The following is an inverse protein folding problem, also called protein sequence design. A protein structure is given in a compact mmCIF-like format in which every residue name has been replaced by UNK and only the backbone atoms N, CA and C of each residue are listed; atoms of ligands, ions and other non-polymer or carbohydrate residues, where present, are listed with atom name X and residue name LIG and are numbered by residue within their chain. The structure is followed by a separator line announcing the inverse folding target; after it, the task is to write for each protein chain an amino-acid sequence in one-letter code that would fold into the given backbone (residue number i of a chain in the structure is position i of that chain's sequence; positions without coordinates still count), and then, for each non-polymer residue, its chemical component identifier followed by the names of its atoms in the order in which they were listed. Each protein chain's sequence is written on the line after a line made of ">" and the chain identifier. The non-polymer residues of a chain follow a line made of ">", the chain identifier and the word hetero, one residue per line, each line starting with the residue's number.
data_IF_632302892339
#
_entry.id   IF_632302892339
#
_cell.length_a   1.000
_cell.length_b   1.000
_cell.length_c   1.000
_cell.angle_alpha   90.00
_cell.angle_beta   90.00
_cell.angle_gamma   90.00
#
_symmetry.space_group_name_H-M   'P 1'
#
loop_
_entity.id
_entity.type
_entity.pdbx_description
1 polymer ?
#
# COMPACT_ATOMS: atom_id res chain seq x y z
N UNK A 1 27.76 13.59 37.94
CA UNK A 1 27.65 12.48 37.40
C UNK A 1 26.61 12.44 37.10
N UNK A 2 26.33 11.84 35.79
CA UNK A 2 26.77 11.65 34.46
C UNK A 2 26.36 13.05 33.17
N UNK A 3 27.45 13.31 32.60
CA UNK A 3 28.13 13.05 31.34
C UNK A 3 27.20 13.18 30.37
N UNK A 4 27.06 14.34 29.70
CA UNK A 4 28.22 14.59 28.45
C UNK A 4 28.59 13.67 26.98
N UNK A 5 28.13 13.76 26.26
CA UNK A 5 29.03 12.90 25.06
C UNK A 5 27.51 13.15 24.34
N UNK A 6 26.95 13.41 22.96
CA UNK A 6 28.36 13.67 21.81
C UNK A 6 27.86 15.00 21.31
N UNK A 7 28.97 15.78 21.08
CA UNK A 7 28.85 16.46 19.76
C UNK A 7 29.82 15.65 18.45
N UNK A 8 29.31 15.84 17.04
CA UNK A 8 30.02 15.88 15.66
C UNK A 8 30.69 14.89 15.50
N UNK A 9 31.01 13.94 14.10
CA UNK A 9 32.09 14.25 13.09
C UNK A 9 32.11 13.24 12.45
N UNK A 10 31.48 13.53 10.68
CA UNK A 10 31.81 13.40 9.62
C UNK A 10 30.98 13.48 8.29
N UNK A 11 31.01 14.23 7.30
CA UNK A 11 32.03 14.33 6.57
C UNK A 11 32.07 13.23 5.55
N UNK A 12 31.65 13.13 4.42
CA UNK A 12 32.00 12.47 3.34
C UNK A 12 30.76 12.59 2.39
N UNK A 13 31.41 14.26 1.65
CA UNK A 13 30.48 14.23 0.30
C UNK A 13 32.04 13.86 -0.69
N UNK A 14 30.82 13.10 -1.40
CA UNK A 14 32.00 13.39 -2.96
C UNK A 14 31.52 11.83 -3.77
N UNK A 15 31.58 12.02 -5.08
CA UNK A 15 31.15 11.63 -6.53
C UNK A 15 29.81 11.58 -7.24
N UNK A 16 29.62 12.05 -8.41
CA UNK A 16 29.24 11.72 -9.44
C UNK A 16 28.19 10.85 -9.65
N UNK A 17 26.89 11.07 -10.37
CA UNK A 17 27.22 11.31 -12.05
C UNK A 17 27.16 10.06 -12.49
N UNK A 18 26.03 9.34 -13.24
CA UNK A 18 25.74 9.06 -14.97
C UNK A 18 24.48 9.21 -15.00
N UNK A 19 24.21 9.38 -16.19
CA UNK A 19 22.91 9.54 -17.04
C UNK A 19 22.60 8.13 -18.08
N UNK A 20 21.58 7.94 -18.20
CA UNK A 20 20.73 7.31 -19.60
C UNK A 20 21.42 5.32 -19.76
N UNK A 21 19.93 5.04 -19.58
CA UNK A 21 20.16 3.87 -20.54
C UNK A 21 18.30 3.50 -20.72
N UNK A 22 17.47 3.27 -22.04
CA UNK A 22 16.14 3.01 -22.09
C UNK A 22 15.88 1.58 -22.33
N UNK A 23 14.54 1.76 -21.17
CA UNK A 23 14.07 0.06 -21.26
C UNK A 23 13.61 -0.44 -22.44
N UNK A 24 13.66 -1.39 -22.71
CA UNK A 24 13.34 -2.47 -23.71
C UNK A 24 11.88 -2.84 -23.87
N UNK A 25 11.43 -2.29 -24.99
CA UNK A 25 9.51 -2.37 -25.24
C UNK A 25 9.09 -3.69 -25.30
N UNK A 26 7.92 -4.12 -24.39
CA UNK A 26 7.47 -5.09 -24.73
C UNK A 26 6.77 -5.73 -26.08
N UNK A 27 7.24 -7.12 -26.28
CA UNK A 27 7.36 -7.82 -27.75
C UNK A 27 6.00 -8.41 -28.02
N UNK A 28 4.75 -8.43 -28.52
CA UNK A 28 3.39 -9.30 -28.62
C UNK A 28 3.53 -10.66 -29.40
N UNK A 29 2.49 -10.88 -29.02
CA UNK A 29 2.54 -12.64 -29.27
C UNK A 29 2.49 -12.88 -30.30
N UNK A 30 3.23 -14.14 -30.47
CA UNK A 30 3.03 -14.58 -32.04
C UNK A 30 2.13 -15.74 -32.18
N UNK A 31 1.29 -15.55 -33.01
CA UNK A 31 0.15 -16.78 -33.03
C UNK A 31 0.30 -17.95 -34.45
N UNK A 32 0.27 -19.12 -33.95
CA UNK A 32 0.34 -20.18 -34.84
C UNK A 32 -0.48 -21.41 -34.41
N UNK A 33 -1.65 -21.37 -34.98
CA UNK A 33 -1.82 -22.38 -36.02
C UNK A 33 -1.21 -23.53 -36.18
N UNK A 34 -1.80 -24.62 -35.72
CA UNK A 34 -2.30 -25.87 -36.98
C UNK A 34 -3.39 -27.02 -36.02
N UNK A 35 -4.34 -27.19 -36.44
CA UNK A 35 -5.14 -28.25 -37.55
C UNK A 35 -4.81 -29.66 -37.65
N UNK A 36 -5.81 -30.29 -37.37
CA UNK A 36 -6.34 -31.72 -37.77
C UNK A 36 -5.87 -32.48 -36.05
N UNK A 37 -7.05 -33.16 -36.10
CA UNK A 37 -7.89 -34.49 -36.45
C UNK A 37 -8.86 -35.07 -35.64
N UNK A 38 -10.07 -36.16 -35.94
CA UNK A 38 -10.45 -36.84 -35.59
C UNK A 38 -11.09 -37.37 -34.21
N UNK A 39 -12.56 -37.37 -34.20
CA UNK A 39 -13.34 -37.66 -33.57
C UNK A 39 -12.87 -39.10 -33.26
N UNK A 40 -12.96 -39.45 -31.74
CA UNK A 40 -12.34 -40.90 -31.35
C UNK A 40 -13.43 -41.12 -30.33
N UNK A 41 -14.50 -41.73 -30.35
CA UNK A 41 -15.14 -42.31 -29.24
C UNK A 41 -14.67 -43.40 -28.32
N UNK A 42 -13.57 -43.26 -27.30
CA UNK A 42 -12.97 -43.85 -26.65
C UNK A 42 -13.48 -43.75 -25.12
N UNK A 43 -14.91 -45.05 -24.94
CA UNK A 43 -14.93 -44.92 -23.74
C UNK A 43 -14.00 -45.23 -22.89
N UNK A 44 -13.42 -44.43 -21.60
CA UNK A 44 -12.59 -45.06 -20.40
C UNK A 44 -13.71 -44.69 -19.03
N UNK A 45 -14.45 -45.67 -19.16
CA UNK A 45 -14.62 -46.12 -17.89
C UNK A 45 -13.44 -46.27 -16.45
N UNK A 46 -13.74 -44.68 -15.99
CA UNK A 46 -13.00 -44.69 -14.57
C UNK A 46 -13.66 -45.21 -13.70
N UNK A 47 -12.86 -46.47 -13.10
CA UNK A 47 -13.64 -47.03 -11.79
C UNK A 47 -13.27 -46.32 -10.81
N UNK A 48 -14.79 -46.45 -9.67
CA UNK A 48 -14.64 -45.42 -8.40
C UNK A 48 -13.47 -45.70 -7.85
N UNK A 49 -12.71 -45.15 -6.97
CA UNK A 49 -12.54 -44.71 -5.30
C UNK A 49 -12.77 -43.51 -5.31
N UNK A 50 -13.69 -43.27 -4.17
CA UNK A 50 -13.63 -42.53 -2.90
C UNK A 50 -13.70 -40.98 -3.70
N UNK A 51 -14.37 -40.34 -3.62
CA UNK A 51 -14.82 -38.64 -3.64
C UNK A 51 -15.05 -38.02 -2.29
N UNK A 52 -15.00 -38.86 -1.19
CA UNK A 52 -15.42 -38.49 -0.15
C UNK A 52 -14.26 -37.40 0.81
N UNK A 53 -13.50 -37.01 0.87
CA UNK A 53 -12.44 -36.14 1.01
C UNK A 53 -11.94 -34.81 0.37
N UNK A 54 -12.32 -34.31 0.08
CA UNK A 54 -12.56 -32.68 -0.87
C UNK A 54 -13.61 -31.92 -0.73
N UNK A 55 -14.59 -32.32 -0.40
CA UNK A 55 -15.91 -32.03 -0.20
C UNK A 55 -16.38 -30.52 1.20
N UNK A 56 -15.22 -29.90 1.14
CA UNK A 56 -15.63 -29.10 2.19
C UNK A 56 -14.35 -27.48 1.60
N UNK A 57 -14.07 -27.53 0.53
CA UNK A 57 -13.48 -26.16 -0.24
C UNK A 57 -15.07 -25.57 -0.51
N UNK A 58 -15.54 -24.65 0.51
CA UNK A 58 -16.63 -24.21 0.03
C UNK A 58 -16.70 -22.91 -1.29
N UNK A 59 -16.63 -23.63 -2.51
CA UNK A 59 -17.09 -22.75 -3.55
C UNK A 59 -18.23 -22.20 -3.41
N UNK A 60 -19.02 -22.37 -2.54
CA UNK A 60 -20.87 -21.83 -2.57
C UNK A 60 -20.34 -20.42 -1.82
N UNK A 61 -19.79 -19.60 -1.82
CA UNK A 61 -19.66 -18.36 -1.10
C UNK A 61 -19.02 -17.58 -1.64
N UNK A 62 -18.77 -17.26 -2.47
CA UNK A 62 -17.97 -16.54 -3.68
C UNK A 62 -18.91 -14.89 -4.62
N UNK A 63 -20.25 -15.68 -4.67
CA UNK A 63 -20.91 -14.64 -5.54
C UNK A 63 -21.80 -14.06 -4.71
N UNK A 64 -22.17 -14.12 -3.18
CA UNK A 64 -23.09 -13.47 -1.91
C UNK A 64 -22.38 -12.43 -1.68
N UNK A 65 -22.51 -11.08 -2.43
CA UNK A 65 -22.09 -9.34 -1.51
C UNK A 65 -21.22 -8.86 -0.92
N UNK A 66 -19.73 -9.45 -1.86
CA UNK A 66 -18.80 -7.93 -1.83
C UNK A 66 -19.59 -6.43 -1.43
N UNK A 67 -20.61 -6.23 -1.09
CA UNK A 67 -21.34 -4.93 -0.24
C UNK A 67 -21.53 -4.95 1.06
N UNK A 68 -20.28 -5.17 1.74
CA UNK A 68 -20.02 -4.67 3.57
C UNK A 68 -19.34 -3.12 3.04
N UNK A 69 -20.00 -2.32 3.95
CA UNK A 69 -19.74 -1.01 4.23
C UNK A 69 -18.87 -0.74 4.40
N UNK A 70 -18.29 0.41 4.48
CA UNK A 70 -16.89 0.70 4.97
C UNK A 70 -17.13 1.08 6.77
N UNK A 71 -18.55 0.85 7.10
CA UNK A 71 -18.76 1.08 8.10
C UNK A 71 -18.80 -0.08 9.28
N UNK A 72 -19.26 -1.12 8.43
CA UNK A 72 -18.55 -2.44 8.78
C UNK A 72 -17.43 -3.08 9.31
N UNK A 73 -16.37 -2.05 8.83
CA UNK A 73 -14.78 -2.19 8.96
C UNK A 73 -14.69 -1.22 10.69
N UNK A 74 -15.78 -0.72 11.12
CA UNK A 74 -15.38 -0.03 11.97
C UNK A 74 -13.98 0.96 12.11
N UNK A 75 -14.10 1.59 11.41
CA UNK A 75 -12.35 2.44 11.60
C UNK A 75 -12.51 3.28 12.72
N UNK A 76 -11.35 3.30 13.46
CA UNK A 76 -11.12 4.43 14.43
C UNK A 76 -11.19 5.42 14.12
N UNK A 77 -11.73 6.25 15.12
CA UNK A 77 -12.21 7.97 14.48
C UNK A 77 -10.53 8.29 13.91
N UNK A 78 -10.71 9.00 13.01
CA UNK A 78 -9.57 10.21 12.85
C UNK A 78 -9.29 11.09 13.45
N UNK A 79 -8.13 11.78 13.53
CA UNK A 79 -7.63 13.03 13.98
C UNK A 79 -7.84 14.17 13.00
N UNK A 80 -8.33 15.26 12.93
CA UNK A 80 -8.68 16.58 12.16
C UNK A 80 -8.42 17.77 12.49
N UNK A 81 -7.49 18.46 11.45
CA UNK A 81 -6.35 19.23 11.88
C UNK A 81 -7.25 20.44 10.41
N UNK A 82 -7.45 22.14 11.27
CA UNK A 82 -7.44 22.85 10.56
C UNK A 82 -6.20 23.00 9.29
N UNK A 83 -6.52 23.64 8.17
CA UNK A 83 -5.70 24.11 7.03
C UNK A 83 -4.32 25.20 7.35
N UNK A 84 -4.84 25.86 8.30
CA UNK A 84 -4.31 26.79 9.13
C UNK A 84 -3.23 26.34 10.30
N UNK A 85 -3.58 25.63 10.88
CA UNK A 85 -2.40 24.91 11.87
C UNK A 85 -1.62 23.98 11.37
N UNK A 86 -0.19 24.58 12.42
CA UNK A 86 1.12 24.56 12.27
C UNK A 86 1.36 22.91 12.17
N UNK A 87 2.48 22.42 11.59
CA UNK A 87 2.71 20.91 11.34
C UNK A 87 3.20 19.88 12.63
N UNK A 88 3.49 21.09 13.23
CA UNK A 88 4.01 20.38 14.73
C UNK A 88 2.67 20.27 15.77
N UNK A 89 1.49 20.88 15.52
CA UNK A 89 0.61 20.75 16.74
C UNK A 89 -0.68 19.93 15.77
N UNK A 90 -0.11 19.56 14.28
CA UNK A 90 -0.85 17.73 14.10
C UNK A 90 0.41 16.31 14.54
N UNK A 91 1.40 16.84 14.53
CA UNK A 91 2.59 15.87 15.06
C UNK A 91 2.22 15.61 16.06
N UNK A 92 2.03 16.72 17.02
CA UNK A 92 1.61 16.40 18.73
C UNK A 92 0.33 16.13 18.93
N UNK A 93 -0.95 15.97 18.04
CA UNK A 93 -2.15 15.48 18.13
C UNK A 93 -2.22 14.01 17.41
N UNK A 94 -1.58 13.44 16.67
CA UNK A 94 -1.01 12.41 16.44
C UNK A 94 -0.02 11.26 17.30
N UNK A 95 0.71 12.08 17.92
CA UNK A 95 1.45 11.20 18.91
C UNK A 95 0.50 10.92 19.96
N UNK A 96 -0.47 12.47 20.55
CA UNK A 96 -1.43 11.89 21.87
C UNK A 96 -2.25 10.78 21.88
N UNK A 97 -2.98 10.87 20.33
CA UNK A 97 -4.24 9.88 20.13
C UNK A 97 -3.48 8.91 19.18
N UNK A 98 -2.40 8.06 19.31
CA UNK A 98 -1.65 7.15 18.62
C UNK A 98 -2.20 6.91 17.36
N UNK A 99 -2.42 7.83 16.53
CA UNK A 99 -2.67 7.83 15.18
C UNK A 99 -1.56 8.43 14.17
N UNK A 100 -1.57 7.81 13.18
CA UNK A 100 0.20 8.17 12.59
C UNK A 100 -0.38 8.57 11.41
N UNK A 101 -2.02 9.35 11.07
CA UNK A 101 -2.34 10.01 9.94
C UNK A 101 -3.29 11.12 10.51
N UNK A 102 -3.33 12.19 10.13
CA UNK A 102 -4.22 13.29 10.28
C UNK A 102 -5.17 13.75 8.95
N UNK A 103 -6.27 14.00 9.19
CA UNK A 103 -7.08 14.69 8.08
C UNK A 103 -6.89 16.28 8.25
N UNK A 104 -6.90 16.77 7.22
CA UNK A 104 -6.69 18.24 7.05
C UNK A 104 -7.94 18.74 6.32
N UNK A 105 -8.77 19.77 7.12
CA UNK A 105 -9.67 20.42 7.39
C UNK A 105 -9.68 22.02 6.62
N UNK A 106 -10.38 22.19 6.21
CA UNK A 106 -10.68 23.40 5.42
C UNK A 106 -12.38 24.02 5.18
N UNK A 107 -12.98 24.92 6.07
CA UNK A 107 -14.17 25.24 5.73
C UNK A 107 -15.37 24.20 5.59
N UNK A 108 -14.72 23.52 6.48
CA UNK A 108 -15.94 22.30 5.82
C UNK A 108 -15.41 21.27 5.08
N UNK A 109 -14.73 21.13 4.27
CA UNK A 109 -14.48 20.32 3.31
C UNK A 109 -12.79 19.21 3.36
N UNK A 110 -12.69 17.93 3.30
CA UNK A 110 -11.39 17.52 2.99
C UNK A 110 -10.31 18.41 1.89
N UNK A 111 -9.51 18.96 2.26
CA UNK A 111 -8.60 19.22 1.61
C UNK A 111 -7.27 18.45 1.60
N UNK A 112 -6.95 17.84 2.72
CA UNK A 112 -5.74 16.55 2.35
C UNK A 112 -5.29 16.15 3.62
N UNK A 113 -4.48 14.61 3.63
CA UNK A 113 -4.28 14.11 4.32
C UNK A 113 -2.51 14.26 4.25
N UNK A 114 -2.56 14.80 6.01
CA UNK A 114 -0.75 14.53 6.71
C UNK A 114 -0.51 13.26 7.27
N UNK A 115 0.73 12.48 7.05
CA UNK A 115 1.09 11.41 7.61
C UNK A 115 2.30 11.52 8.51
N UNK A 116 2.37 11.24 9.31
CA UNK A 116 3.84 11.08 10.37
C UNK A 116 4.86 10.72 9.39
N UNK A 117 5.16 9.91 8.08
CA UNK A 117 5.93 9.35 7.23
C UNK A 117 6.30 10.98 6.19
N UNK A 118 5.41 11.32 6.10
CA UNK A 118 5.31 12.40 5.26
C UNK A 118 6.12 13.56 5.74
N UNK A 119 5.79 14.14 6.96
CA UNK A 119 6.25 15.11 7.66
C UNK A 119 7.91 14.74 8.18
N UNK A 120 8.36 13.55 8.30
CA UNK A 120 9.52 12.97 8.58
C UNK A 120 10.60 13.06 7.49
N UNK A 121 9.89 12.26 5.75
CA UNK A 121 10.09 12.15 5.00
C UNK A 121 10.32 13.86 3.54
N UNK A 122 9.49 14.18 3.95
CA UNK A 122 9.30 15.80 3.24
C UNK A 122 9.87 16.83 4.10
N UNK A 123 9.42 16.89 5.23
CA UNK A 123 8.77 18.53 5.84
C UNK A 123 10.15 18.27 6.31
N UNK A 124 10.99 17.47 7.66
CA UNK A 124 12.14 17.20 8.41
C UNK A 124 13.24 17.16 7.36
N UNK A 125 13.55 16.03 6.53
CA UNK A 125 14.44 15.98 5.79
C UNK A 125 14.93 16.98 4.40
N UNK A 126 14.22 17.77 4.59
CA UNK A 126 14.00 18.93 3.62
C UNK A 126 14.12 20.40 3.98
N UNK A 127 14.65 19.71 5.35
CA UNK A 127 14.79 20.92 6.64
C UNK A 127 14.28 22.13 6.78
N UNK A 128 12.64 21.45 6.54
CA UNK A 128 11.96 23.19 6.75
C UNK A 128 11.22 22.97 7.88
N UNK A 129 10.75 24.58 8.75
CA UNK A 129 10.43 24.91 9.72
C UNK A 129 9.01 24.18 9.99
N UNK A 130 8.78 23.23 10.36
CA UNK A 130 7.31 22.86 11.34
C UNK A 130 6.37 23.77 11.73
N UNK A 131 6.61 25.28 12.19
CA UNK A 131 5.89 25.82 12.69
C UNK A 131 4.66 26.61 11.95
#
# INVERSE_FOLDING_TARGET
>A
ARAALLQLVDAAATAAGQADAPRPAPQQPERSQSASNANSLAQVTVRTTSLASLSSFDLNAASTQYSRTVAELRPRPGIFVEAGASVLAAAKRMAATNTDVALVVSDGALRGIVTDTDVARKLIAAGLDPQ
#
